data_IF_220163313541
#
_entry.id   IF_220163313541
#
_cell.length_a   1.000
_cell.length_b   1.000
_cell.length_c   1.000
_cell.angle_alpha   90.00
_cell.angle_beta   90.00
_cell.angle_gamma   90.00
#
_symmetry.space_group_name_H-M   'P 1'
#
loop_
_entity.id
_entity.type
_entity.pdbx_description
1 polymer ?
#
# COMPACT_ATOMS: atom_id res chain seq x y z
N UNK A 1 11.28 17.73 -6.54
CA UNK A 1 10.35 16.96 -7.40
C UNK A 1 10.29 15.41 -6.19
N UNK A 2 11.23 14.88 -6.18
CA UNK A 2 11.21 13.29 -5.57
C UNK A 2 11.41 13.41 -4.24
N UNK A 3 12.14 14.38 -3.56
CA UNK A 3 12.18 14.43 -2.04
C UNK A 3 10.79 14.87 -1.39
N UNK A 4 9.86 15.66 -1.84
CA UNK A 4 8.30 15.80 -1.89
C UNK A 4 7.55 14.72 -1.49
N UNK A 5 7.56 13.71 -2.68
CA UNK A 5 6.56 12.48 -2.70
C UNK A 5 7.35 11.41 -1.88
N UNK A 6 8.58 11.35 -1.49
CA UNK A 6 9.24 10.12 -0.63
C UNK A 6 8.94 10.74 0.82
N UNK A 7 8.69 12.25 1.28
CA UNK A 7 8.58 12.74 2.23
C UNK A 7 6.46 12.13 2.66
N UNK A 8 5.61 12.39 1.72
CA UNK A 8 4.54 11.67 1.39
C UNK A 8 4.25 10.64 2.21
N UNK A 9 5.13 9.63 1.03
CA UNK A 9 5.22 8.26 1.47
C UNK A 9 5.49 7.88 2.41
N UNK A 10 5.88 8.05 3.13
CA UNK A 10 6.98 8.42 4.77
C UNK A 10 5.86 8.30 5.68
N UNK A 11 5.11 9.55 5.54
CA UNK A 11 4.00 10.26 6.10
C UNK A 11 3.05 9.06 6.07
N UNK A 12 2.36 8.95 4.85
CA UNK A 12 1.39 7.75 4.57
C UNK A 12 2.15 6.70 5.75
N UNK A 13 3.10 5.94 5.10
CA UNK A 13 3.64 4.41 6.14
C UNK A 13 3.03 5.23 7.61
N UNK A 14 3.65 5.97 8.36
CA UNK A 14 3.79 6.03 9.52
C UNK A 14 1.95 6.55 10.04
N UNK A 15 0.94 6.66 9.05
CA UNK A 15 0.18 6.66 9.49
C UNK A 15 -0.96 5.55 9.51
N UNK A 16 -0.06 4.68 8.64
CA UNK A 16 -0.69 3.42 8.39
C UNK A 16 -0.48 2.70 9.55
N UNK A 17 0.72 3.12 9.88
CA UNK A 17 1.14 1.76 11.16
C UNK A 17 0.49 2.49 12.41
N UNK A 18 0.47 3.70 13.09
CA UNK A 18 -0.43 4.42 13.88
C UNK A 18 -1.76 3.53 14.18
N UNK A 19 -2.44 4.20 12.99
CA UNK A 19 -4.01 3.53 12.50
C UNK A 19 -4.27 2.01 13.37
N UNK A 20 -3.70 1.62 12.47
CA UNK A 20 -3.70 -0.25 12.31
C UNK A 20 -3.41 -0.90 14.03
N UNK A 21 -2.55 0.25 14.63
CA UNK A 21 -2.07 0.04 16.23
C UNK A 21 -0.18 -1.33 15.69
N UNK A 22 -0.57 -1.12 14.30
CA UNK A 22 0.62 -2.36 14.25
C UNK A 22 2.23 -2.11 14.59
N UNK A 23 2.81 -3.12 14.84
CA UNK A 23 4.32 -3.28 15.34
C UNK A 23 5.38 -2.93 14.41
N UNK A 24 5.98 -2.36 14.61
CA UNK A 24 7.34 -1.71 13.32
C UNK A 24 8.35 -1.90 12.75
N UNK A 25 8.14 -3.44 13.41
CA UNK A 25 8.58 -4.69 12.36
C UNK A 25 7.81 -4.45 10.50
N UNK A 26 6.61 -4.60 10.67
CA UNK A 26 5.83 -4.30 9.62
C UNK A 26 5.96 -3.02 8.58
N UNK A 27 7.25 -2.75 9.42
CA UNK A 27 7.45 -0.80 8.53
C UNK A 27 7.65 -1.18 6.94
N UNK A 28 8.42 -1.97 6.43
CA UNK A 28 8.31 -2.62 4.75
C UNK A 28 7.61 -2.65 4.34
N UNK A 29 6.37 -3.58 5.25
CA UNK A 29 5.02 -3.94 4.38
C UNK A 29 3.75 -2.14 4.42
N UNK A 30 4.17 -1.76 5.16
CA UNK A 30 3.47 -0.42 5.31
C UNK A 30 3.51 0.68 4.28
N UNK A 31 5.11 0.76 4.33
CA UNK A 31 5.62 1.61 2.84
C UNK A 31 5.38 0.84 1.98
N UNK A 32 5.45 0.01 1.63
CA UNK A 32 4.85 -0.87 0.48
C UNK A 32 3.97 -0.87 0.01
N UNK A 33 2.62 -1.01 1.32
CA UNK A 33 1.30 -0.53 1.33
C UNK A 33 1.25 0.94 0.28
N UNK A 34 1.72 1.85 1.14
CA UNK A 34 1.03 3.09 1.09
C UNK A 34 1.79 3.49 -0.45
N UNK A 35 3.00 2.31 -1.51
CA UNK A 35 3.61 2.65 -2.18
C UNK A 35 2.44 2.19 -3.14
N UNK A 36 2.18 1.44 -3.32
CA UNK A 36 0.98 0.43 -4.25
C UNK A 36 -0.51 1.33 -3.97
N UNK A 37 -0.75 1.69 -2.88
CA UNK A 37 -2.53 2.65 -3.12
C UNK A 37 -2.21 3.60 -4.10
N UNK A 38 -1.15 4.32 -3.27
CA UNK A 38 -0.64 5.71 -4.03
C UNK A 38 -0.60 6.00 -5.26
N UNK A 39 0.00 4.60 -6.07
CA UNK A 39 0.24 5.24 -7.08
C UNK A 39 -1.19 4.40 -8.28
N UNK A 40 -2.36 3.87 -7.23
CA UNK A 40 -3.38 3.40 -7.73
C UNK A 40 -4.82 3.98 -7.78
N UNK A 41 -3.99 5.05 -6.36
CA UNK A 41 -5.54 6.28 -6.36
C UNK A 41 -5.51 7.24 -6.33
N UNK A 42 -4.25 7.67 -6.54
CA UNK A 42 -3.83 9.50 -6.33
C UNK A 42 -3.92 9.51 -7.65
N UNK A 43 -4.74 10.68 -8.24
CA UNK A 43 -4.94 11.13 -9.39
C UNK A 43 -4.10 12.25 -9.20
N UNK A 44 -3.06 12.15 -11.12
CA UNK A 44 -2.00 13.41 -11.19
C UNK A 44 -2.47 14.26 -11.79
N UNK A 45 -2.98 15.40 -10.90
CA UNK A 45 -3.58 16.46 -11.96
C UNK A 45 -3.27 16.59 -13.07
N UNK A 46 -2.54 17.09 -13.63
CA UNK A 46 -1.80 17.26 -14.92
C UNK A 46 -2.62 16.51 -16.31
N UNK A 47 -3.16 15.15 -15.61
CA UNK A 47 -3.44 13.81 -16.75
C UNK A 47 -4.68 13.67 -16.60
N UNK A 48 -5.01 14.34 -15.31
CA UNK A 48 -6.47 13.45 -14.42
C UNK A 48 -6.48 11.78 -15.00
N UNK A 49 -5.20 11.42 -14.51
CA UNK A 49 -5.18 9.55 -14.42
C UNK A 49 -4.29 9.19 -13.10
N UNK A 50 -4.16 8.31 -12.80
CA UNK A 50 -3.26 7.56 -11.67
C UNK A 50 -2.12 7.26 -12.19
N UNK A 51 -0.94 6.99 -11.62
CA UNK A 51 0.49 6.99 -12.17
C UNK A 51 -0.01 5.05 -12.69
N UNK A 52 -0.38 4.44 -12.38
CA UNK A 52 -1.05 3.25 -12.89
C UNK A 52 -1.16 3.07 -14.26
N UNK A 53 -2.65 3.83 -14.50
CA UNK A 53 -3.49 4.28 -15.62
C UNK A 53 -2.12 4.54 -16.88
N UNK A 54 -1.00 5.64 -16.05
CA UNK A 54 -0.09 6.18 -17.34
C UNK A 54 0.64 4.82 -17.52
N UNK A 55 1.55 4.19 -16.90
CA UNK A 55 2.51 3.21 -16.96
C UNK A 55 1.68 2.36 -17.80
N UNK A 56 0.73 1.53 -17.08
CA UNK A 56 0.10 0.58 -18.44
C UNK A 56 -1.38 0.76 -18.89
N UNK A 57 -1.77 1.79 -19.61
CA UNK A 57 -2.61 2.23 -20.34
C UNK A 57 -4.36 1.37 -19.70
N UNK A 58 -4.28 0.89 -18.61
CA UNK A 58 -5.33 0.51 -17.96
C UNK A 58 -5.48 0.95 -16.57
N UNK A 59 -7.23 1.26 -16.12
CA UNK A 59 -7.51 1.23 -15.33
C UNK A 59 -7.58 0.42 -13.90
N UNK A 60 -6.65 0.91 -12.76
CA UNK A 60 -6.81 -0.33 -11.98
C UNK A 60 -8.02 -0.56 -11.55
N UNK A 61 -7.76 -1.89 -10.93
CA UNK A 61 -8.84 -2.22 -10.54
C UNK A 61 -8.84 -1.73 -8.49
N UNK A 62 -9.49 -2.06 -8.14
CA UNK A 62 -9.56 -0.86 -6.59
C UNK A 62 -9.98 -2.48 -5.66
N UNK A 63 -11.14 -3.39 -6.09
CA UNK A 63 -12.40 -4.09 -5.51
C UNK A 63 -11.20 -5.42 -4.67
N UNK A 64 -10.31 -5.15 -4.72
CA UNK A 64 -9.25 -5.74 -3.78
C UNK A 64 -8.70 -5.50 -2.48
N UNK A 65 -8.93 -4.28 -2.72
CA UNK A 65 -8.25 -2.99 -1.78
C UNK A 65 -8.69 -3.64 -0.35
N UNK A 66 -8.01 -3.99 0.59
CA UNK A 66 -8.32 -3.99 2.19
C UNK A 66 -7.89 -3.11 2.68
N UNK A 67 -7.91 -2.66 4.21
CA UNK A 67 -7.47 -1.91 5.20
C UNK A 67 -6.40 -1.99 5.79
N UNK A 68 -5.19 -1.27 5.69
CA UNK A 68 -4.26 -1.76 6.53
C UNK A 68 -4.06 -2.28 7.46
N UNK A 69 -3.59 -3.56 8.33
CA UNK A 69 -4.01 -4.30 9.72
C UNK A 69 -5.26 -5.06 10.11
N UNK A 70 -6.13 -5.20 8.93
CA UNK A 70 -7.17 -6.13 8.50
C UNK A 70 -7.30 -7.15 9.16
N UNK A 71 -8.11 -8.38 10.00
CA UNK A 71 -8.15 -9.46 10.03
C UNK A 71 -7.69 -10.21 8.67
N UNK A 72 -6.62 -11.09 9.13
CA UNK A 72 -6.43 -12.07 7.71
C UNK A 72 -6.47 -13.67 8.28
N UNK A 73 -7.42 -14.37 7.72
CA UNK A 73 -7.17 -15.83 8.09
C UNK A 73 -5.86 -16.33 7.61
N UNK A 74 -4.43 -16.92 7.85
CA UNK A 74 -3.66 -17.68 7.29
C UNK A 74 -4.06 -18.82 6.27
N UNK A 75 -4.42 -18.72 5.00
CA UNK A 75 -4.87 -19.89 4.67
C UNK A 75 -3.76 -21.33 4.93
N UNK A 76 -4.10 -22.46 5.76
CA UNK A 76 -3.60 -23.08 6.16
C UNK A 76 -3.61 -24.20 5.25
N UNK A 77 -2.79 -24.40 3.94
CA UNK A 77 -2.24 -25.05 2.76
C UNK A 77 -0.86 -25.15 3.73
N UNK A 78 -1.18 -26.73 4.06
CA UNK A 78 -0.42 -27.57 5.84
C UNK A 78 1.38 -27.11 5.11
N UNK A 79 1.38 -26.73 4.01
CA UNK A 79 3.15 -27.00 3.85
C UNK A 79 4.00 -25.51 4.83
N UNK A 80 3.43 -24.48 5.35
CA UNK A 80 4.37 -23.61 5.82
C UNK A 80 3.85 -23.51 7.15
N UNK A 81 3.44 -24.33 7.90
CA UNK A 81 3.89 -24.54 9.06
C UNK A 81 4.74 -24.03 10.35
N UNK A 82 5.94 -23.36 9.80
CA UNK A 82 6.85 -23.35 10.58
C UNK A 82 7.41 -21.69 10.44
N UNK A 83 7.20 -20.62 10.16
CA UNK A 83 7.44 -19.04 10.35
C UNK A 83 6.47 -18.13 10.26
N UNK A 84 6.01 -18.01 11.83
CA UNK A 84 5.54 -16.62 12.37
C UNK A 84 6.30 -16.60 13.82
#
# INVERSE_FOLDING_TARGET
VVERRNRTLVEAARTMLIFSKALMFLWTEAVATAYYTQNRSLIHTRHHKTPYDLVHNKKPDLTFFRVFGALCYPTNNNEDLGKL
#
